data_IF_457148778531
#
_entry.id   IF_457148778531
#
_cell.length_a   1.000
_cell.length_b   1.000
_cell.length_c   1.000
_cell.angle_alpha   90.00
_cell.angle_beta   90.00
_cell.angle_gamma   90.00
#
_symmetry.space_group_name_H-M   'P 1'
#
loop_
_entity.id
_entity.type
_entity.pdbx_description
1 polymer ?
#
# COMPACT_ATOMS: atom_id res chain seq x y z
N UNK A 1 17.28 -24.32 18.46
CA UNK A 1 16.73 -24.22 17.54
C UNK A 1 17.34 -24.69 15.86
N UNK A 2 16.44 -24.82 15.51
CA UNK A 2 16.63 -24.68 13.71
C UNK A 2 16.44 -23.19 13.31
N UNK A 3 17.42 -22.26 12.85
CA UNK A 3 16.71 -21.22 12.14
C UNK A 3 16.02 -21.09 10.97
N UNK A 4 14.98 -21.26 11.09
CA UNK A 4 14.05 -21.00 9.84
C UNK A 4 13.80 -19.75 9.17
N UNK A 5 15.01 -19.43 7.83
CA UNK A 5 15.01 -18.38 7.31
C UNK A 5 14.00 -18.18 6.62
N UNK A 6 13.25 -17.44 6.17
CA UNK A 6 12.37 -17.15 5.59
C UNK A 6 12.43 -16.54 4.62
N UNK A 7 12.79 -17.24 3.36
CA UNK A 7 13.03 -16.01 2.09
C UNK A 7 11.47 -15.71 1.86
N UNK A 8 11.32 -14.28 1.10
CA UNK A 8 9.99 -13.74 0.51
C UNK A 8 10.15 -13.90 -0.50
N UNK A 9 9.25 -15.14 -0.53
CA UNK A 9 9.59 -15.97 -2.41
C UNK A 9 9.25 -15.15 -3.32
N UNK A 10 8.26 -13.73 -3.35
CA UNK A 10 7.67 -13.05 -4.24
C UNK A 10 8.89 -11.65 -4.21
N UNK A 11 10.10 -11.68 -3.23
CA UNK A 11 10.76 -10.46 -3.07
C UNK A 11 9.73 -9.16 -2.68
N UNK A 12 8.33 -9.08 -2.26
CA UNK A 12 7.85 -7.90 -1.95
C UNK A 12 7.34 -7.74 -0.75
N UNK A 13 7.30 -6.55 -0.01
CA UNK A 13 6.97 -6.58 1.35
C UNK A 13 5.68 -6.19 1.45
N UNK A 14 4.92 -7.44 1.49
CA UNK A 14 3.28 -7.31 2.00
C UNK A 14 3.13 -6.44 3.10
N UNK A 15 4.17 -6.39 4.13
CA UNK A 15 3.34 -5.68 5.21
C UNK A 15 3.68 -4.21 5.32
N UNK A 16 4.13 -3.52 4.24
CA UNK A 16 4.99 -2.26 3.53
C UNK A 16 3.71 -2.06 2.38
N UNK A 17 3.32 -2.71 1.87
CA UNK A 17 2.29 -3.14 0.88
C UNK A 17 0.59 -2.59 1.50
N UNK A 18 0.32 -3.48 2.75
CA UNK A 18 -0.43 -3.25 3.68
C UNK A 18 -0.60 -1.67 4.29
N UNK A 19 0.28 -1.18 4.90
CA UNK A 19 0.54 -0.07 5.51
C UNK A 19 0.46 0.78 4.51
N UNK A 20 0.97 0.17 3.31
CA UNK A 20 1.00 1.75 2.55
C UNK A 20 -0.01 2.09 1.82
N UNK A 21 -0.99 1.07 1.59
CA UNK A 21 -2.14 1.00 0.98
C UNK A 21 -3.29 1.54 2.41
N UNK A 22 -3.03 1.44 3.04
CA UNK A 22 -3.82 1.98 4.34
C UNK A 22 -3.95 3.39 4.52
N UNK A 23 -2.32 3.72 4.65
CA UNK A 23 -1.95 5.31 4.89
C UNK A 23 -2.62 6.16 3.43
N UNK A 24 -2.41 5.35 2.29
CA UNK A 24 -2.56 6.10 1.32
C UNK A 24 -4.22 6.34 0.91
N UNK A 25 -5.10 5.28 1.39
CA UNK A 25 -6.50 5.28 1.31
C UNK A 25 -7.22 6.67 2.01
N UNK A 26 -6.68 6.47 3.55
CA UNK A 26 -6.83 7.30 4.43
C UNK A 26 -6.69 8.35 3.82
N UNK A 27 -5.33 9.08 3.89
CA UNK A 27 -4.56 10.71 3.42
C UNK A 27 -5.27 10.89 1.97
N UNK A 28 -5.70 10.07 1.21
CA UNK A 28 -5.82 10.43 -0.36
C UNK A 28 -7.38 10.12 -0.81
N UNK A 29 -7.63 8.83 -0.37
CA UNK A 29 -8.71 8.63 -0.70
C UNK A 29 -10.07 8.98 0.14
N UNK A 30 -10.11 9.43 1.60
CA UNK A 30 -10.87 10.06 1.97
C UNK A 30 -11.46 11.81 1.48
N UNK A 31 -10.10 12.55 1.39
CA UNK A 31 -9.96 13.70 0.65
C UNK A 31 -10.61 13.47 -0.83
N UNK A 32 -10.17 12.71 -1.47
CA UNK A 32 -10.75 12.59 -3.11
C UNK A 32 -12.12 12.31 -3.09
N UNK A 33 -12.91 11.78 -1.68
CA UNK A 33 -14.47 11.00 -1.77
C UNK A 33 -15.18 12.62 -1.32
N UNK A 34 -14.74 13.23 -0.11
CA UNK A 34 -15.02 14.70 -0.11
C UNK A 34 -15.14 15.51 -0.59
N UNK A 35 -14.34 15.15 -2.17
CA UNK A 35 -13.80 16.58 -2.91
C UNK A 35 -14.90 16.30 -3.90
N UNK A 36 -15.28 15.23 -4.46
CA UNK A 36 -15.84 14.68 -5.53
C UNK A 36 -17.41 15.01 -4.99
N UNK A 37 -17.92 14.82 -3.87
CA UNK A 37 -19.17 14.81 -3.38
C UNK A 37 -19.95 15.95 -3.15
N UNK A 38 -18.78 17.66 -3.80
CA UNK A 38 -19.17 18.50 -3.78
C UNK A 38 -20.28 18.70 -5.19
N UNK A 39 -19.83 17.86 -6.19
CA UNK A 39 -20.01 17.89 -7.56
C UNK A 39 -21.61 17.47 -7.71
N UNK A 40 -21.68 16.42 -6.85
CA UNK A 40 -23.70 15.72 -6.41
C UNK A 40 -24.31 16.33 -5.43
N UNK A 41 -25.28 16.42 -6.19
CA UNK A 41 -26.30 16.73 -4.58
C UNK A 41 -26.84 15.06 -4.23
N UNK A 42 -26.49 14.83 -2.95
CA UNK A 42 -26.70 13.72 -2.66
C UNK A 42 -27.35 13.99 -1.09
N UNK A 43 -28.84 14.41 -1.47
CA UNK A 43 -29.83 14.58 -0.16
C UNK A 43 -29.93 13.61 0.90
N UNK A 44 -29.90 12.11 0.22
CA UNK A 44 -29.98 11.13 1.47
C UNK A 44 -28.68 10.24 1.84
N UNK A 45 -29.11 9.82 2.93
CA UNK A 45 -27.89 8.42 3.49
C UNK A 45 -26.95 7.96 3.11
N UNK A 46 -28.31 6.81 2.18
CA UNK A 46 -28.29 6.30 0.92
C UNK A 46 -27.56 6.54 0.04
N UNK A 47 -27.59 8.05 -0.81
CA UNK A 47 -26.81 8.35 -1.88
C UNK A 47 -25.33 8.89 -1.06
N UNK A 48 -25.31 9.21 0.12
CA UNK A 48 -23.73 9.33 0.29
C UNK A 48 -22.86 8.44 0.42
N UNK A 49 -23.61 7.46 1.11
CA UNK A 49 -23.20 6.19 1.19
C UNK A 49 -22.76 5.29 0.14
N UNK A 50 -23.61 5.13 -0.74
CA UNK A 50 -23.65 4.43 -1.92
C UNK A 50 -22.41 5.26 -3.13
N UNK A 51 -22.64 6.45 -3.19
CA UNK A 51 -21.34 7.26 -3.92
C UNK A 51 -19.81 7.06 -3.12
N UNK A 52 -20.02 7.24 -1.90
CA UNK A 52 -18.56 6.57 -0.93
C UNK A 52 -17.94 5.27 -1.69
N UNK A 53 -18.93 4.61 -1.39
CA UNK A 53 -18.48 3.17 -1.61
C UNK A 53 -17.99 2.65 -3.03
N UNK A 54 -18.68 3.59 -4.06
CA UNK A 54 -17.98 3.45 -5.69
C UNK A 54 -16.67 4.00 -5.92
N UNK A 55 -16.73 5.67 -5.07
CA UNK A 55 -15.85 6.76 -5.77
C UNK A 55 -14.46 5.69 -4.60
N UNK A 56 -14.10 5.33 -3.42
CA UNK A 56 -13.76 4.53 -2.50
C UNK A 56 -13.00 3.07 -3.25
N UNK A 57 -14.29 2.35 -3.62
CA UNK A 57 -13.60 1.00 -4.30
C UNK A 57 -12.43 1.63 -5.96
N UNK A 58 -12.74 2.54 -6.13
CA UNK A 58 -12.25 2.67 -7.32
C UNK A 58 -10.50 3.34 -6.83
N UNK A 59 -10.99 3.87 -5.73
CA UNK A 59 -9.21 4.37 -5.62
C UNK A 59 -9.11 3.24 -4.37
N UNK A 60 -9.46 2.46 -4.29
CA UNK A 60 -9.01 1.27 -3.15
C UNK A 60 -8.15 0.44 -4.48
N UNK A 61 -8.64 0.14 -5.31
CA UNK A 61 -8.22 -0.74 -6.49
C UNK A 61 -7.00 -0.04 -7.01
N UNK A 62 -6.97 1.07 -7.74
CA UNK A 62 -5.98 1.97 -7.88
C UNK A 62 -4.86 1.91 -7.08
N UNK A 63 -4.90 2.42 -5.96
CA UNK A 63 -4.00 2.23 -4.97
C UNK A 63 -3.24 1.14 -4.53
N UNK A 64 -3.90 -0.41 -4.50
CA UNK A 64 -3.49 -1.30 -4.45
C UNK A 64 -2.42 -2.21 -5.44
N UNK A 65 -3.53 -1.56 -6.61
CA UNK A 65 -2.43 -2.47 -7.82
C UNK A 65 -1.21 -1.07 -8.15
N UNK A 66 -1.23 -0.05 -7.97
CA UNK A 66 -0.30 0.94 -7.72
C UNK A 66 0.89 0.98 -6.95
N UNK A 67 0.94 0.27 -5.48
CA UNK A 67 1.18 0.14 -4.03
C UNK A 67 2.16 -1.19 -4.52
N UNK A 68 1.13 -2.11 -5.76
CA UNK A 68 1.94 -3.56 -5.19
C UNK A 68 3.35 -3.52 -6.42
N UNK A 69 2.74 -2.84 -7.41
CA UNK A 69 3.62 -2.75 -8.79
C UNK A 69 4.81 -1.82 -8.27
N UNK A 70 4.71 -0.70 -7.44
CA UNK A 70 6.19 -0.13 -6.72
C UNK A 70 6.50 -0.47 -5.99
N UNK A 71 6.50 -1.77 -4.90
CA UNK A 71 6.79 -2.69 -4.51
C UNK A 71 8.00 -3.38 -4.81
N UNK A 72 7.28 -4.71 -6.22
CA UNK A 72 7.73 -5.45 -6.69
C UNK A 72 9.16 -4.66 -7.88
N UNK A 73 8.85 -3.30 -8.48
CA UNK A 73 10.31 -2.89 -8.56
C UNK A 73 11.20 -1.78 -7.99
N UNK A 74 10.79 -1.86 -6.78
CA UNK A 74 11.24 -0.83 -6.11
C UNK A 74 12.39 -1.78 -4.79
N UNK A 75 11.79 -3.12 -4.43
CA UNK A 75 12.02 -3.20 -3.33
C UNK A 75 11.91 -2.61 -1.89
N UNK A 76 10.76 -2.06 -1.73
CA UNK A 76 10.38 -1.31 -1.27
C UNK A 76 9.61 -1.88 0.16
N UNK A 77 10.01 -1.90 1.60
CA UNK A 77 10.30 -2.13 2.46
C UNK A 77 11.44 -3.40 2.65
N UNK A 78 12.57 -3.58 1.71
CA UNK A 78 13.69 -4.60 2.58
C UNK A 78 14.52 -4.08 3.19
N UNK A 79 13.93 -3.16 3.94
CA UNK A 79 14.88 -1.91 5.23
C UNK A 79 16.41 -2.37 4.94
N UNK A 80 16.53 -2.27 3.79
CA UNK A 80 17.34 -1.83 3.26
C UNK A 80 19.08 -3.00 3.80
N UNK A 81 18.97 -3.87 3.62
CA UNK A 81 20.21 -4.85 3.82
C UNK A 81 21.44 -4.42 2.95
N UNK A 82 22.62 -3.59 4.14
CA UNK A 82 23.78 -3.31 3.16
C UNK A 82 24.21 -4.92 2.49
N UNK A 83 24.89 -4.57 1.45
CA UNK A 83 25.78 -5.45 0.95
C UNK A 83 26.63 -6.37 2.31
N UNK A 84 26.46 -7.56 2.53
CA UNK A 84 27.33 -7.89 3.83
C UNK A 84 28.66 -7.64 3.30
N UNK A 85 29.41 -6.18 4.26
CA UNK A 85 30.62 -6.09 3.85
C UNK A 85 31.36 -7.61 4.55
N UNK A 86 31.92 -8.12 3.34
CA UNK A 86 32.73 -9.42 3.28
C UNK A 86 33.65 -8.97 4.50
N UNK A 87 33.43 -9.55 5.63
CA UNK A 87 34.25 -9.55 6.69
C UNK A 87 35.39 -10.58 6.39
N UNK A 88 36.11 -10.19 5.61
CA UNK A 88 37.62 -10.66 4.91
C UNK A 88 38.19 -10.91 6.52
N UNK A 89 37.96 -12.08 7.20
CA UNK A 89 38.74 -12.23 8.53
C UNK A 89 40.10 -12.75 7.71
N UNK A 90 40.68 -11.35 7.47
CA UNK A 90 42.40 -12.14 7.28
C UNK A 90 42.96 -12.27 8.96
N UNK A 91 43.66 -13.38 8.98
CA UNK A 91 44.57 -13.75 10.09
C UNK A 91 43.44 -14.87 10.93
#
# INVERSE_FOLDING_TARGET
MPRVERTNPDGVDYGWVMQTTFVVTILVGSPTVAALSIAYELPTWAARASFAIRVGAVIWILTAISAFIYAKRTDAGDGGTPPEADIEMDD
#
